data_IF_023901249606
#
_entry.id   IF_023901249606
#
_cell.length_a   1.000
_cell.length_b   1.000
_cell.length_c   1.000
_cell.angle_alpha   90.00
_cell.angle_beta   90.00
_cell.angle_gamma   90.00
#
_symmetry.space_group_name_H-M   'P 1'
#
loop_
_entity.id
_entity.type
_entity.pdbx_description
1 polymer ?
#
# COMPACT_ATOMS: atom_id res chain seq x y z
N UNK A 1 0.00 39.98 6.75
CA UNK A 1 1.41 39.88 6.19
C UNK A 1 1.42 38.35 7.06
N UNK A 2 1.70 37.40 6.26
CA UNK A 2 2.74 36.18 6.81
C UNK A 2 1.94 35.41 7.51
N UNK A 3 1.01 34.33 7.46
CA UNK A 3 1.32 32.77 7.06
C UNK A 3 2.35 31.85 8.46
N UNK A 4 1.60 31.50 9.06
CA UNK A 4 1.82 30.46 9.88
C UNK A 4 1.00 29.20 9.96
N UNK A 5 1.02 27.75 9.73
CA UNK A 5 1.84 27.10 10.08
C UNK A 5 1.86 25.83 9.43
N UNK A 6 3.04 25.35 8.41
CA UNK A 6 2.76 24.27 7.67
C UNK A 6 3.14 22.87 9.02
N UNK A 7 2.28 22.11 8.76
CA UNK A 7 2.67 20.75 9.70
C UNK A 7 3.22 19.91 8.28
N UNK A 8 4.97 19.90 8.60
CA UNK A 8 5.27 18.73 7.82
C UNK A 8 5.42 17.83 8.60
N UNK A 9 4.39 16.48 8.39
CA UNK A 9 4.50 15.30 8.55
C UNK A 9 5.93 14.86 7.75
N UNK A 10 7.16 14.78 8.31
CA UNK A 10 8.23 14.01 8.60
C UNK A 10 8.12 12.52 7.95
N UNK A 11 7.80 12.18 6.60
CA UNK A 11 7.83 10.83 6.90
C UNK A 11 9.25 10.13 7.07
N UNK A 12 9.54 9.55 7.99
CA UNK A 12 10.77 8.55 8.11
C UNK A 12 10.61 7.40 7.43
N UNK A 13 11.53 7.79 6.17
CA UNK A 13 12.02 6.80 5.01
C UNK A 13 13.10 5.60 5.89
N UNK A 14 12.09 4.65 6.66
CA UNK A 14 13.10 3.76 7.37
C UNK A 14 13.57 2.76 6.59
N UNK A 15 14.55 3.08 5.75
CA UNK A 15 15.21 1.76 4.78
C UNK A 15 16.33 0.95 5.15
N UNK A 16 15.91 0.05 6.07
CA UNK A 16 16.43 -1.06 6.30
C UNK A 16 16.20 -2.56 5.37
N UNK A 17 17.12 -2.38 4.58
CA UNK A 17 16.99 -2.98 3.74
C UNK A 17 17.08 -4.78 3.92
N UNK A 18 16.75 -5.78 4.18
CA UNK A 18 17.09 -7.49 4.21
C UNK A 18 16.13 -8.36 3.58
N UNK A 19 16.76 -8.50 2.67
CA UNK A 19 17.51 -10.07 1.98
C UNK A 19 16.51 -11.16 2.23
N UNK A 20 15.34 -11.09 0.97
CA UNK A 20 15.10 -12.74 0.55
C UNK A 20 14.78 -12.49 -0.94
N UNK A 21 15.51 -12.94 -2.24
CA UNK A 21 15.25 -13.10 -3.71
C UNK A 21 14.36 -11.66 -4.19
N UNK A 22 15.23 -10.88 -4.61
CA UNK A 22 14.93 -9.77 -5.19
C UNK A 22 14.07 -8.75 -4.21
N UNK A 23 14.32 -7.22 -4.08
CA UNK A 23 13.90 -6.21 -3.69
C UNK A 23 12.28 -6.52 -3.29
N UNK A 24 11.86 -7.30 -2.60
CA UNK A 24 10.67 -7.53 -2.12
C UNK A 24 10.06 -5.73 -1.43
N UNK A 25 9.16 -5.01 -1.45
CA UNK A 25 8.76 -4.16 -0.57
C UNK A 25 6.96 -3.97 -0.62
N UNK A 26 6.63 -3.28 0.65
CA UNK A 26 5.37 -3.23 0.61
C UNK A 26 4.50 -1.42 0.19
N UNK A 27 3.90 -2.19 -0.80
CA UNK A 27 3.30 -1.11 -1.71
C UNK A 27 1.44 -0.09 -1.36
N UNK A 28 0.82 0.48 -1.37
CA UNK A 28 -0.46 1.51 -1.22
C UNK A 28 -0.77 1.56 -2.64
N UNK A 29 -1.75 1.08 -3.10
CA UNK A 29 -2.10 1.19 -4.42
C UNK A 29 -3.43 1.68 -4.26
N UNK A 30 -3.57 3.08 -4.80
CA UNK A 30 -4.89 3.87 -4.07
C UNK A 30 -5.91 4.21 -5.80
N UNK A 31 -7.18 4.08 -6.06
CA UNK A 31 -7.65 4.67 -7.52
C UNK A 31 -9.04 4.21 -7.40
N UNK A 32 -9.32 4.41 -8.06
CA UNK A 32 -10.90 4.19 -8.52
C UNK A 32 -11.28 2.70 -9.85
N UNK A 33 -12.60 1.98 -9.47
CA UNK A 33 -12.42 0.86 -9.91
C UNK A 33 -14.03 0.33 -10.21
N UNK A 34 -14.32 0.20 -11.35
CA UNK A 34 -16.03 -0.41 -11.09
C UNK A 34 -16.41 -1.51 -10.53
N UNK A 35 -16.80 -1.61 -9.32
CA UNK A 35 -17.57 -1.91 -8.31
C UNK A 35 -18.94 -2.17 -8.64
N UNK A 36 -19.73 -3.34 -9.67
CA UNK A 36 -20.51 -3.62 -10.57
C UNK A 36 -21.03 -1.99 -10.83
N UNK A 37 -22.61 -1.75 -10.31
CA UNK A 37 -23.03 -0.83 -11.32
C UNK A 37 -21.98 0.81 -11.25
N UNK A 38 -21.26 0.85 -9.77
CA UNK A 38 -20.66 2.00 -9.46
C UNK A 38 -19.09 2.39 -9.90
N UNK A 39 -18.34 3.31 -10.14
CA UNK A 39 -16.90 3.26 -9.94
C UNK A 39 -16.90 3.92 -8.53
N UNK A 40 -16.32 2.97 -7.51
CA UNK A 40 -15.55 3.61 -6.13
C UNK A 40 -14.69 3.09 -5.55
N UNK A 41 -13.92 4.24 -4.90
CA UNK A 41 -12.33 4.24 -4.38
C UNK A 41 -12.18 2.95 -3.82
N UNK A 42 -10.70 2.70 -4.56
CA UNK A 42 -10.21 1.74 -3.55
C UNK A 42 -8.87 2.09 -3.12
N UNK A 43 -8.59 1.09 -1.85
CA UNK A 43 -7.49 0.95 -1.26
C UNK A 43 -6.88 -0.03 -1.23
N UNK A 44 -5.70 -0.72 -1.60
CA UNK A 44 -5.17 -1.88 -1.45
C UNK A 44 -3.78 -1.90 -1.36
N UNK A 45 -3.20 -3.02 -0.12
CA UNK A 45 -1.79 -2.92 -0.11
C UNK A 45 -1.47 -4.37 -0.20
N UNK A 46 0.13 -4.45 -0.88
CA UNK A 46 0.40 -5.32 -1.51
C UNK A 46 1.68 -5.36 -1.65
N UNK A 47 2.55 -6.65 -1.90
CA UNK A 47 3.54 -7.12 -1.82
C UNK A 47 4.18 -6.79 -3.29
N UNK A 48 5.14 -6.21 -3.87
CA UNK A 48 5.85 -6.23 -5.26
C UNK A 48 7.33 -5.86 -5.21
N UNK A 49 8.25 -5.97 -5.97
CA UNK A 49 9.52 -5.75 -6.20
C UNK A 49 9.62 -4.46 -6.74
N UNK A 50 8.43 -3.45 -7.41
CA UNK A 50 9.00 -2.34 -7.65
C UNK A 50 7.47 -1.57 -8.20
N UNK A 51 7.07 -0.63 -8.04
CA UNK A 51 5.77 0.07 -8.45
C UNK A 51 4.99 -0.37 -9.66
N UNK A 52 5.77 -0.60 -11.00
CA UNK A 52 5.07 -1.23 -11.82
C UNK A 52 4.77 -2.71 -11.61
N UNK A 53 5.49 -3.65 -10.90
CA UNK A 53 5.38 -5.13 -10.65
C UNK A 53 4.17 -4.96 -9.29
N UNK A 54 3.80 -3.87 -9.02
CA UNK A 54 2.99 -3.74 -7.68
C UNK A 54 1.54 -3.10 -8.50
N UNK A 55 1.39 -1.71 -9.55
CA UNK A 55 0.14 -2.35 -10.84
C UNK A 55 -0.50 -3.12 -11.42
N UNK A 56 0.44 -3.70 -11.99
CA UNK A 56 0.68 -5.34 -12.47
C UNK A 56 -0.24 -6.33 -12.05
N UNK A 57 0.09 -6.52 -10.42
CA UNK A 57 -0.71 -6.77 -9.67
C UNK A 57 -2.21 -6.74 -9.17
N UNK A 58 -2.44 -5.50 -9.10
CA UNK A 58 -3.34 -4.65 -8.78
C UNK A 58 -4.47 -5.12 -9.82
N UNK A 59 -4.16 -4.69 -11.04
CA UNK A 59 -4.79 -4.55 -12.27
C UNK A 59 -5.24 -6.37 -11.80
N UNK A 60 -4.44 -7.04 -11.93
CA UNK A 60 -4.23 -8.92 -11.90
C UNK A 60 -5.89 -9.47 -10.79
N UNK A 61 -5.98 -8.98 -9.68
CA UNK A 61 -6.17 -8.65 -8.34
C UNK A 61 -7.82 -8.12 -8.56
N UNK A 62 -7.68 -7.27 -9.38
CA UNK A 62 -9.23 -6.55 -9.44
C UNK A 62 -9.84 -7.10 -10.37
N UNK A 63 -9.25 -7.71 -11.48
CA UNK A 63 -9.34 -8.52 -12.70
C UNK A 63 -9.80 -9.51 -12.63
N UNK A 64 -9.67 -10.22 -11.34
CA UNK A 64 -10.13 -11.63 -11.37
C UNK A 64 -11.19 -11.74 -10.30
N UNK A 65 -11.18 -11.06 -9.08
CA UNK A 65 -11.81 -11.02 -7.90
C UNK A 65 -13.08 -10.06 -8.12
N UNK A 66 -12.86 -9.35 -9.43
CA UNK A 66 -14.16 -8.50 -9.09
C UNK A 66 -14.90 -8.26 -10.43
N UNK A 67 -13.85 -9.20 -11.66
CA UNK A 67 -14.25 -9.05 -13.15
C UNK A 67 -14.28 -7.83 -13.78
N UNK A 68 -13.33 -6.82 -13.48
CA UNK A 68 -13.08 -5.99 -14.04
C UNK A 68 -12.16 -5.54 -15.02
N UNK A 69 -11.89 -4.73 -15.92
CA UNK A 69 -11.91 -4.59 -17.43
C UNK A 69 -10.35 -3.63 -16.58
N UNK A 70 -9.28 -4.05 -17.36
CA UNK A 70 -8.13 -2.87 -17.14
C UNK A 70 -8.56 -1.72 -17.82
N UNK A 71 -9.14 -1.63 -18.65
CA UNK A 71 -9.35 0.23 -19.66
C UNK A 71 -10.18 0.41 -18.32
N UNK A 72 -10.89 0.00 -17.13
CA UNK A 72 -12.14 0.64 -16.37
C UNK A 72 -11.54 0.93 -15.13
N UNK A 73 -10.49 0.62 -14.55
CA UNK A 73 -9.54 1.01 -13.74
C UNK A 73 -8.74 2.02 -13.79
N UNK A 74 -8.99 2.51 -13.10
CA UNK A 74 -7.77 3.94 -12.86
C UNK A 74 -7.30 4.06 -11.33
N UNK A 75 -6.01 3.62 -11.62
CA UNK A 75 -5.06 4.24 -10.63
C UNK A 75 -4.47 5.39 -10.53
N UNK A 76 -4.77 6.03 -9.22
CA UNK A 76 -4.53 7.15 -8.93
C UNK A 76 -3.15 7.48 -8.45
N UNK A 77 -2.62 6.81 -7.65
CA UNK A 77 -1.07 6.58 -6.61
C UNK A 77 -0.67 4.96 -6.58
N UNK A 78 0.53 5.09 -6.30
CA UNK A 78 0.86 3.84 -5.95
C UNK A 78 2.12 4.58 -5.18
N UNK A 79 2.16 3.89 -3.64
CA UNK A 79 3.30 4.57 -2.87
C UNK A 79 3.75 3.15 -1.82
N UNK A 80 4.87 3.73 -1.57
CA UNK A 80 5.57 2.44 -0.99
C UNK A 80 5.36 2.59 0.55
N UNK A 81 5.14 1.87 0.98
CA UNK A 81 4.67 1.57 2.48
C UNK A 81 5.68 0.55 3.16
N UNK A 82 5.63 1.35 4.58
CA UNK A 82 6.29 0.50 5.71
C UNK A 82 4.81 -0.69 5.76
N UNK A 83 5.50 -2.25 5.77
CA UNK A 83 4.80 -3.34 6.02
C UNK A 83 4.59 -3.58 7.24
N UNK A 84 4.57 -3.11 8.35
CA UNK A 84 4.54 -2.39 9.42
C UNK A 84 2.90 -1.70 9.68
N UNK A 85 2.71 -0.64 9.26
CA UNK A 85 1.45 0.16 8.86
C UNK A 85 -0.03 -0.74 7.85
N UNK A 86 0.52 -1.54 7.12
CA UNK A 86 -0.28 -2.37 6.71
C UNK A 86 -1.27 -3.22 7.38
N UNK A 87 -2.45 -2.75 6.78
CA UNK A 87 -3.20 -3.70 7.19
C UNK A 87 -4.10 -5.44 6.65
N UNK A 88 -3.34 -5.69 5.84
CA UNK A 88 -3.54 -6.48 4.64
C UNK A 88 -2.60 -7.39 5.35
N UNK A 89 -3.91 -9.06 5.39
CA UNK A 89 -2.81 -10.05 6.10
C UNK A 89 -2.07 -10.63 5.12
N UNK A 90 -2.03 -10.38 3.79
CA UNK A 90 -0.80 -11.24 3.13
C UNK A 90 0.98 -9.93 2.89
N UNK A 91 0.54 -8.80 3.62
CA UNK A 91 1.83 -7.81 3.63
C UNK A 91 2.53 -8.49 4.93
N UNK A 92 1.49 -8.45 6.02
CA UNK A 92 1.77 -8.71 7.74
C UNK A 92 2.71 -10.09 7.07
N UNK A 93 2.42 -10.98 6.80
CA UNK A 93 2.60 -12.98 6.51
C UNK A 93 4.04 -12.23 5.88
N UNK A 94 4.23 -12.19 4.63
CA UNK A 94 5.52 -11.73 3.84
C UNK A 94 6.28 -10.76 4.59
N UNK A 95 6.53 -9.88 5.80
CA UNK A 95 7.27 -9.53 6.17
C UNK A 95 7.05 -9.67 7.65
N UNK A 96 6.94 -10.88 8.26
CA UNK A 96 6.44 -11.33 9.46
C UNK A 96 7.85 -11.39 10.52
N UNK A 97 8.83 -11.82 9.69
CA UNK A 97 10.31 -11.80 10.39
C UNK A 97 10.94 -10.31 10.15
N UNK A 98 10.53 -9.75 9.57
CA UNK A 98 11.04 -8.31 9.68
C UNK A 98 10.16 -7.04 10.18
N UNK A 99 9.19 -7.47 10.75
CA UNK A 99 8.35 -6.64 11.54
C UNK A 99 8.47 -7.12 13.35
N UNK A 100 9.09 -8.35 13.44
CA UNK A 100 9.56 -9.24 14.46
C UNK A 100 10.85 -8.61 15.03
N UNK A 101 11.94 -8.75 13.71
CA UNK A 101 12.91 -8.30 14.25
C UNK A 101 12.99 -6.05 14.46
N UNK A 102 12.28 -5.52 13.50
CA UNK A 102 11.93 -4.43 13.86
C UNK A 102 11.18 -3.91 15.24
N UNK A 103 10.94 -4.55 15.74
CA UNK A 103 9.91 -4.84 17.47
C UNK A 103 9.06 -4.17 17.34
N UNK A 104 7.96 -5.18 17.04
CA UNK A 104 6.24 -5.43 16.55
C UNK A 104 5.76 -4.64 15.71
N UNK A 105 4.42 -5.15 15.68
CA UNK A 105 3.47 -3.96 14.93
C UNK A 105 3.37 -2.33 15.20
N UNK A 106 3.32 -1.44 14.47
CA UNK A 106 2.74 -0.11 14.71
C UNK A 106 1.13 -0.29 14.64
N UNK A 107 0.36 -0.45 15.36
CA UNK A 107 -0.73 -0.45 15.22
C UNK A 107 -1.20 1.33 14.07
N UNK A 108 -1.98 0.98 14.07
CA UNK A 108 -2.62 2.41 12.78
C UNK A 108 -3.47 2.74 13.98
N UNK A 109 -3.12 3.93 14.76
CA UNK A 109 -3.66 5.01 16.05
C UNK A 109 -5.15 5.07 15.07
N UNK A 110 -5.76 4.49 15.52
CA UNK A 110 -7.32 5.05 14.89
C UNK A 110 -7.04 6.68 15.88
N UNK A 111 -7.26 7.48 15.15
CA UNK A 111 -7.45 8.80 15.68
C UNK A 111 -9.60 8.40 16.28
N UNK A 112 -9.91 8.51 17.44
CA UNK A 112 -11.23 8.85 17.70
C UNK A 112 -11.37 10.09 17.50
N UNK A 113 -13.08 9.87 16.56
CA UNK A 113 -13.67 11.36 16.83
C UNK A 113 -15.23 10.76 15.98
#
# INVERSE_FOLDING_TARGET
MIESSGLWLRASAFKLHSQVGGYMQAFRVSGTAPFGSQRQKFNMDLVANSADDAEHRCYSIIGSRHKANRRSIKIESVSEIDPRTSTEPRVIDAFRDQIEAAGGKIAPKAEEE
#
